data_IF_276178110164
#
_entry.id   IF_276178110164
#
_cell.length_a   1.000
_cell.length_b   1.000
_cell.length_c   1.000
_cell.angle_alpha   90.00
_cell.angle_beta   90.00
_cell.angle_gamma   90.00
#
_symmetry.space_group_name_H-M   'P 1'
#
loop_
_entity.id
_entity.type
_entity.pdbx_description
1 polymer ?
#
# COMPACT_ATOMS: atom_id res chain seq x y z
N UNK A 1 7.87 6.01 3.92
CA UNK A 1 9.55 5.95 3.24
C UNK A 1 10.31 6.44 4.48
N UNK A 2 11.24 5.55 4.83
CA UNK A 2 12.15 6.06 5.93
C UNK A 2 13.31 7.21 5.32
N UNK A 3 13.36 8.13 5.75
CA UNK A 3 14.21 9.35 5.52
C UNK A 3 15.95 8.18 5.77
N UNK A 4 16.69 8.85 4.33
CA UNK A 4 17.71 8.18 4.18
C UNK A 4 18.76 9.40 4.25
N UNK A 5 19.62 9.71 4.86
CA UNK A 5 20.58 11.09 4.41
C UNK A 5 21.33 9.99 3.52
N UNK A 6 21.06 11.00 2.04
CA UNK A 6 22.49 10.56 1.09
C UNK A 6 24.04 10.69 1.81
N UNK A 7 24.61 11.43 2.66
CA UNK A 7 25.90 11.31 3.16
C UNK A 7 26.30 9.60 3.79
N UNK A 8 25.18 9.18 4.28
CA UNK A 8 25.48 7.70 4.65
C UNK A 8 25.19 6.55 3.37
N UNK A 9 25.16 6.99 2.44
CA UNK A 9 24.32 5.72 1.19
C UNK A 9 25.25 5.77 0.11
N UNK A 10 25.47 7.48 -0.17
CA UNK A 10 26.43 7.84 -1.59
C UNK A 10 27.57 8.05 -1.58
N UNK A 11 28.34 7.79 -2.23
CA UNK A 11 30.20 8.01 -2.45
C UNK A 11 30.04 9.89 -2.36
N UNK A 12 30.95 10.10 -1.63
CA UNK A 12 31.30 11.49 -1.56
C UNK A 12 31.31 12.52 -2.80
N UNK A 13 31.66 11.69 -4.14
CA UNK A 13 32.38 12.53 -5.42
C UNK A 13 30.93 12.59 -5.96
N UNK A 14 29.76 11.36 -6.15
CA UNK A 14 28.64 12.02 -6.72
C UNK A 14 27.44 13.14 -5.73
N UNK A 15 27.65 13.02 -4.30
CA UNK A 15 27.05 13.87 -3.49
C UNK A 15 27.34 15.74 -3.74
N UNK A 16 29.14 15.58 -4.30
CA UNK A 16 29.33 16.81 -4.50
C UNK A 16 28.60 17.09 -5.95
N UNK A 17 28.45 15.99 -7.02
CA UNK A 17 28.12 16.42 -8.55
C UNK A 17 26.21 16.46 -8.36
N UNK A 18 25.70 16.16 -7.60
CA UNK A 18 24.36 16.32 -7.21
C UNK A 18 23.94 17.73 -6.62
N UNK A 19 24.68 17.91 -5.50
CA UNK A 19 24.83 19.71 -5.06
C UNK A 19 25.55 20.90 -5.97
N UNK A 20 25.97 20.29 -7.58
CA UNK A 20 25.92 21.32 -8.27
C UNK A 20 24.25 21.70 -8.72
N UNK A 21 23.50 20.84 -8.69
CA UNK A 21 22.39 20.93 -8.67
C UNK A 21 21.02 21.35 -8.40
N UNK A 22 21.31 20.86 -6.70
CA UNK A 22 20.54 20.71 -5.83
C UNK A 22 21.11 20.91 -4.43
N UNK A 23 20.84 21.65 -3.65
CA UNK A 23 21.49 21.76 -2.49
C UNK A 23 20.95 22.10 -1.30
N UNK A 24 19.69 21.35 0.15
CA UNK A 24 18.89 22.03 0.94
C UNK A 24 17.81 21.33 0.92
N UNK A 25 17.71 20.57 -0.35
CA UNK A 25 16.48 20.07 -0.57
C UNK A 25 16.36 18.33 -0.96
N UNK A 26 15.05 17.80 -1.26
CA UNK A 26 14.71 16.50 -0.93
C UNK A 26 14.65 15.86 -2.93
N UNK A 27 15.55 15.15 -2.83
CA UNK A 27 15.41 14.44 -4.59
C UNK A 27 14.61 13.06 -4.35
N UNK A 28 13.79 12.92 -5.07
CA UNK A 28 13.48 11.59 -5.66
C UNK A 28 14.13 10.98 -6.35
N UNK A 29 14.55 9.98 -5.99
CA UNK A 29 15.25 8.84 -6.93
C UNK A 29 14.12 7.64 -7.22
N UNK A 30 13.80 7.95 -8.64
CA UNK A 30 12.80 7.11 -9.17
C UNK A 30 13.43 5.31 -8.91
N UNK A 31 12.19 4.18 -8.60
CA UNK A 31 12.81 2.81 -9.13
C UNK A 31 13.44 2.23 -10.03
N UNK A 32 14.43 1.89 -10.39
CA UNK A 32 14.71 1.50 -11.58
C UNK A 32 13.86 0.35 -12.27
N UNK A 33 13.14 -0.20 -11.26
CA UNK A 33 12.12 -1.13 -12.02
C UNK A 33 10.68 -0.85 -12.11
N UNK A 34 9.33 -1.87 -12.47
CA UNK A 34 8.54 -1.61 -11.90
C UNK A 34 8.07 -1.34 -10.22
N UNK A 35 7.66 -0.44 -9.77
CA UNK A 35 7.40 -0.50 -8.56
C UNK A 35 6.50 -1.62 -8.39
N UNK A 36 7.18 -2.91 -7.63
CA UNK A 36 6.16 -3.82 -6.57
C UNK A 36 4.96 -3.13 -6.23
N UNK A 37 3.61 -3.73 -6.55
CA UNK A 37 2.84 -3.67 -5.98
C UNK A 37 2.49 -3.62 -4.31
N UNK A 38 1.76 -2.33 -4.06
CA UNK A 38 1.85 -1.98 -2.89
C UNK A 38 1.28 -3.15 -2.03
N UNK A 39 1.65 -3.30 -0.94
CA UNK A 39 1.68 -4.59 0.43
C UNK A 39 2.41 -6.49 -0.54
N UNK A 40 2.96 -5.98 -1.49
CA UNK A 40 4.05 -7.29 -2.27
C UNK A 40 4.91 -7.61 -1.27
N UNK A 41 5.85 -6.55 -0.37
CA UNK A 41 7.02 -6.94 0.63
C UNK A 41 6.80 -7.67 2.11
N UNK A 42 5.31 -7.51 2.73
CA UNK A 42 4.61 -7.02 3.72
C UNK A 42 3.58 -8.26 3.99
N UNK A 43 3.35 -8.90 2.85
CA UNK A 43 2.22 -9.58 2.91
C UNK A 43 1.09 -9.22 3.58
N UNK A 44 0.94 -7.73 3.61
CA UNK A 44 -0.60 -7.00 4.04
C UNK A 44 -1.60 -6.65 2.72
N UNK A 45 -0.95 -7.06 1.59
CA UNK A 45 -2.22 -7.64 0.32
C UNK A 45 -2.56 -8.53 0.36
N UNK A 46 -1.63 -10.18 0.58
CA UNK A 46 -2.53 -11.20 0.85
C UNK A 46 -3.13 -11.13 1.66
N UNK A 47 -2.85 -10.54 2.90
CA UNK A 47 -3.90 -10.95 3.87
C UNK A 47 -4.86 -9.60 3.80
N UNK A 48 -5.15 -8.95 3.34
CA UNK A 48 -6.49 -8.00 2.94
C UNK A 48 -7.20 -8.69 1.72
N UNK A 49 -6.86 -9.54 0.99
CA UNK A 49 -7.27 -10.42 -0.19
C UNK A 49 -8.39 -11.48 0.63
N UNK A 50 -7.39 -11.90 1.42
CA UNK A 50 -8.18 -13.19 2.35
C UNK A 50 -8.82 -13.03 3.27
N UNK A 51 -9.63 -11.94 3.35
CA UNK A 51 -10.27 -10.73 4.42
C UNK A 51 -11.17 -10.90 3.46
N UNK A 52 -10.97 -10.50 2.39
CA UNK A 52 -11.91 -9.79 1.45
C UNK A 52 -13.22 -10.61 1.00
N UNK A 53 -12.38 -12.34 0.92
CA UNK A 53 -12.36 -12.97 0.12
C UNK A 53 -14.00 -13.68 1.28
N UNK A 54 -13.35 -13.60 2.41
CA UNK A 54 -14.08 -13.84 3.91
C UNK A 54 -15.56 -13.07 4.05
N UNK A 55 -15.44 -11.70 3.71
CA UNK A 55 -16.55 -10.87 3.14
C UNK A 55 -17.45 -11.32 2.21
N UNK A 56 -16.78 -11.41 1.51
CA UNK A 56 -17.20 -11.76 0.24
C UNK A 56 -18.63 -13.32 0.23
N UNK A 57 -17.55 -14.33 0.65
CA UNK A 57 -18.77 -15.41 0.88
C UNK A 57 -19.80 -15.56 1.62
N UNK A 58 -19.29 -14.64 3.03
CA UNK A 58 -20.25 -14.68 4.22
C UNK A 58 -21.59 -13.78 3.54
N UNK A 59 -20.76 -13.00 2.88
CA UNK A 59 -22.39 -11.95 1.72
C UNK A 59 -23.38 -12.63 1.17
N UNK A 60 -22.69 -14.01 -0.07
CA UNK A 60 -23.53 -14.95 -0.57
C UNK A 60 -24.11 -15.40 0.20
N UNK A 61 -23.34 -16.36 1.59
CA UNK A 61 -24.22 -16.96 2.59
C UNK A 61 -25.45 -15.70 2.81
N UNK A 62 -25.76 -14.24 2.74
CA UNK A 62 -26.98 -13.78 3.47
C UNK A 62 -26.67 -13.25 4.10
N UNK A 63 -25.54 -12.88 5.10
CA UNK A 63 -24.99 -12.13 5.85
C UNK A 63 -24.97 -10.24 5.41
N UNK A 64 -25.73 -9.39 6.59
CA UNK A 64 -26.22 -8.20 6.01
C UNK A 64 -25.54 -7.32 6.17
N UNK A 65 -24.93 -6.35 5.10
CA UNK A 65 -23.36 -5.49 5.34
C UNK A 65 -23.20 -4.99 6.44
N UNK A 66 -24.57 -4.84 7.35
CA UNK A 66 -24.53 -3.66 9.01
C UNK A 66 -23.40 -5.17 9.59
N UNK A 67 -23.90 -6.49 9.28
CA UNK A 67 -23.26 -7.33 10.00
C UNK A 67 -21.78 -7.60 10.09
N UNK A 68 -21.46 -7.80 8.77
CA UNK A 68 -20.34 -7.54 7.80
C UNK A 68 -19.24 -6.78 8.52
N UNK A 69 -19.73 -5.50 8.61
CA UNK A 69 -19.16 -4.33 9.53
C UNK A 69 -18.70 -4.14 10.41
N UNK A 70 -19.70 -4.74 11.41
CA UNK A 70 -19.29 -5.07 12.74
C UNK A 70 -18.00 -6.18 13.09
N UNK A 71 -18.32 -7.53 12.37
CA UNK A 71 -17.42 -8.49 12.38
C UNK A 71 -16.25 -8.68 11.79
N UNK A 72 -15.95 -7.63 11.34
CA UNK A 72 -14.38 -6.95 10.55
C UNK A 72 -13.80 -5.81 10.88
N UNK A 73 -14.70 -5.06 11.82
CA UNK A 73 -14.29 -3.53 12.04
C UNK A 73 -14.11 -2.82 10.89
N UNK A 74 -15.12 -2.80 10.05
CA UNK A 74 -15.20 -2.05 8.94
C UNK A 74 -16.33 -0.65 8.65
N UNK A 75 -16.01 0.29 8.50
CA UNK A 75 -17.55 0.87 7.97
C UNK A 75 -18.64 0.03 6.45
N UNK A 76 -19.52 0.39 6.83
CA UNK A 76 -20.47 -0.17 6.14
C UNK A 76 -20.26 0.22 4.55
N UNK A 77 -19.42 1.33 4.10
CA UNK A 77 -19.08 2.13 3.09
C UNK A 77 -17.79 1.30 2.50
N UNK A 78 -16.93 0.66 3.38
CA UNK A 78 -15.86 -0.07 2.74
C UNK A 78 -16.16 -1.80 2.32
N UNK A 79 -17.11 -1.73 3.26
CA UNK A 79 -17.37 -3.05 2.50
C UNK A 79 -18.30 -3.29 1.51
N UNK A 80 -19.19 -2.07 1.36
CA UNK A 80 -20.06 -2.32 -0.15
C UNK A 80 -18.47 -2.18 -0.91
N UNK A 81 -17.84 -1.40 -1.13
CA UNK A 81 -16.33 -1.35 -1.66
C UNK A 81 -15.96 -2.51 -2.36
N UNK A 82 -15.44 -3.04 -1.17
CA UNK A 82 -15.19 -4.60 -1.13
C UNK A 82 -15.81 -5.49 -2.34
N UNK A 83 -17.21 -5.53 -1.50
CA UNK A 83 -18.39 -6.21 -2.66
C UNK A 83 -18.54 -6.26 -3.75
N UNK A 84 -18.43 -4.61 -4.54
CA UNK A 84 -18.30 -4.37 -5.98
C UNK A 84 -17.08 -4.87 -6.44
N UNK A 85 -15.86 -4.82 -5.76
CA UNK A 85 -14.83 -5.62 -6.44
C UNK A 85 -14.47 -7.17 -6.57
N UNK A 86 -15.65 -7.68 -6.45
CA UNK A 86 -15.67 -9.23 -6.67
C UNK A 86 -16.23 -9.35 -7.84
N UNK A 87 -17.30 -8.32 -7.97
CA UNK A 87 -18.66 -8.88 -9.16
C UNK A 87 -18.19 -8.25 -10.29
N UNK A 88 -16.99 -7.70 -10.80
CA UNK A 88 -16.30 -7.80 -11.70
C UNK A 88 -15.43 -8.46 -11.65
#
# INVERSE_FOLDING_TARGET
MNYINATKVLPKELINEIQQYITGDYLYIPVKNKRQPWGAKTGSKSLLMKRNQQIYTAFLAGTSIKKLAKQFFLSESSIRKILTSFEN
#
